data_IF_250977788727
#
_entry.id   IF_250977788727
#
_cell.length_a   1.000
_cell.length_b   1.000
_cell.length_c   1.000
_cell.angle_alpha   90.00
_cell.angle_beta   90.00
_cell.angle_gamma   90.00
#
_symmetry.space_group_name_H-M   'P 1'
#
loop_
_entity.id
_entity.type
_entity.pdbx_description
1 polymer ?
#
# COMPACT_ATOMS: atom_id res chain seq x y z
N UNK A 1 -12.21 -36.55 -6.92
CA UNK A 1 -12.34 -37.76 -7.78
C UNK A 1 -13.22 -37.72 -8.92
N UNK A 2 -12.85 -38.98 -9.90
CA UNK A 2 -12.61 -39.06 -11.34
C UNK A 2 -13.75 -40.04 -11.23
N UNK A 3 -14.20 -40.56 -12.20
CA UNK A 3 -15.63 -41.76 -12.86
C UNK A 3 -14.96 -42.75 -12.72
N UNK A 4 -13.93 -43.07 -12.57
CA UNK A 4 -13.20 -44.79 -12.55
C UNK A 4 -13.26 -44.69 -11.00
N UNK A 5 -12.57 -43.64 -10.02
CA UNK A 5 -12.35 -43.59 -8.74
C UNK A 5 -13.76 -43.85 -7.84
N UNK A 6 -15.17 -43.10 -8.59
CA UNK A 6 -16.60 -43.12 -7.70
C UNK A 6 -16.91 -44.73 -8.44
N UNK A 7 -16.79 -45.15 -9.64
CA UNK A 7 -17.21 -46.39 -10.00
C UNK A 7 -16.07 -47.61 -9.12
N UNK A 8 -15.11 -47.47 -8.24
CA UNK A 8 -13.91 -47.99 -7.64
C UNK A 8 -15.06 -48.33 -6.37
N UNK A 9 -14.89 -47.02 -5.67
CA UNK A 9 -15.69 -46.35 -4.81
C UNK A 9 -16.89 -47.46 -4.57
N UNK A 10 -18.03 -47.15 -5.22
CA UNK A 10 -19.03 -47.68 -5.63
C UNK A 10 -19.00 -49.48 -5.15
N UNK A 11 -18.19 -50.05 -5.97
CA UNK A 11 -17.97 -51.41 -5.81
C UNK A 11 -17.01 -52.00 -4.22
N UNK A 12 -16.70 -51.29 -4.34
CA UNK A 12 -15.51 -51.49 -2.82
C UNK A 12 -16.70 -51.58 -1.71
N UNK A 13 -17.72 -50.40 -1.36
CA UNK A 13 -18.37 -50.58 -0.61
C UNK A 13 -19.67 -51.07 -0.85
N UNK A 14 -20.22 -51.92 -1.60
CA UNK A 14 -21.38 -53.20 -1.89
C UNK A 14 -21.03 -54.58 -1.03
N UNK A 15 -19.77 -54.63 -1.04
CA UNK A 15 -19.16 -55.38 -0.32
C UNK A 15 -19.14 -55.41 1.72
N UNK A 16 -19.33 -53.81 2.06
CA UNK A 16 -19.07 -53.68 3.15
C UNK A 16 -20.41 -53.28 3.67
N UNK A 17 -20.83 -53.16 5.52
CA UNK A 17 -21.99 -53.16 6.22
C UNK A 17 -21.80 -51.54 5.75
N UNK A 18 -23.01 -51.05 6.25
CA UNK A 18 -23.08 -49.16 6.35
C UNK A 18 -22.11 -48.51 6.94
N UNK A 19 -21.95 -48.91 8.56
CA UNK A 19 -20.66 -49.02 9.10
C UNK A 19 -19.23 -48.89 8.99
N UNK A 20 -19.12 -49.77 8.08
CA UNK A 20 -17.75 -49.78 7.50
C UNK A 20 -17.29 -49.72 6.23
N UNK A 21 -18.18 -48.71 5.37
CA UNK A 21 -17.54 -48.43 3.90
C UNK A 21 -16.88 -47.24 4.32
N UNK A 22 -16.27 -47.32 3.13
CA UNK A 22 -15.29 -46.16 2.93
C UNK A 22 -16.11 -44.51 2.69
N UNK A 23 -16.31 -43.42 3.48
CA UNK A 23 -16.53 -42.17 2.65
C UNK A 23 -15.61 -41.64 1.50
N UNK A 24 -16.53 -40.52 0.79
CA UNK A 24 -15.36 -40.08 -0.44
C UNK A 24 -14.66 -39.33 -0.12
N UNK A 25 -15.01 -38.57 1.49
CA UNK A 25 -13.75 -37.97 1.75
C UNK A 25 -12.89 -38.66 2.69
N UNK A 26 -12.74 -39.88 2.89
CA UNK A 26 -11.58 -40.99 3.51
C UNK A 26 -10.89 -41.16 2.35
N UNK A 27 -11.68 -41.86 1.17
CA UNK A 27 -10.71 -42.37 -0.23
C UNK A 27 -9.96 -41.00 -0.59
N UNK A 28 -10.65 -39.64 -1.02
CA UNK A 28 -9.38 -38.76 -1.26
C UNK A 28 -8.62 -38.32 -0.41
N UNK A 29 -8.43 -38.04 0.98
CA UNK A 29 -7.41 -38.30 1.96
C UNK A 29 -6.23 -39.28 1.89
N UNK A 30 -6.86 -40.45 1.51
CA UNK A 30 -5.99 -41.31 1.09
C UNK A 30 -4.74 -41.43 -0.43
N UNK A 31 -6.04 -41.05 -1.05
CA UNK A 31 -5.52 -40.56 -3.09
C UNK A 31 -4.17 -39.41 -2.68
N UNK A 32 -4.74 -38.45 -1.99
CA UNK A 32 -3.88 -36.76 -1.76
C UNK A 32 -2.70 -37.33 -1.08
N UNK A 33 -2.86 -37.89 0.14
CA UNK A 33 -1.25 -38.34 0.62
C UNK A 33 -0.71 -39.45 -0.05
N UNK A 34 -1.25 -40.54 -0.73
CA UNK A 34 -0.35 -41.25 -1.59
C UNK A 34 0.46 -40.20 -2.79
N UNK A 35 -0.49 -39.51 -3.75
CA UNK A 35 0.10 -38.41 -4.26
C UNK A 35 1.15 -37.77 -4.15
N UNK A 36 0.86 -36.76 -2.97
CA UNK A 36 1.91 -35.76 -2.28
C UNK A 36 3.19 -37.11 -2.07
N UNK A 37 3.14 -37.94 -0.92
CA UNK A 37 4.40 -38.89 -0.67
C UNK A 37 5.23 -39.40 -1.81
N UNK A 38 4.44 -39.90 -2.77
CA UNK A 38 4.63 -40.40 -4.05
C UNK A 38 5.80 -39.10 -4.89
N UNK A 39 5.28 -37.92 -4.84
CA UNK A 39 5.99 -36.54 -5.54
C UNK A 39 6.99 -36.31 -4.78
N UNK A 40 6.95 -36.52 -3.35
CA UNK A 40 8.03 -36.03 -2.75
C UNK A 40 9.03 -37.08 -2.64
N UNK A 41 9.25 -38.18 -2.58
CA UNK A 41 9.79 -39.32 -2.66
C UNK A 41 10.52 -39.62 -3.93
N UNK A 42 9.81 -39.80 -4.97
CA UNK A 42 10.15 -39.88 -6.45
C UNK A 42 9.25 -38.68 -7.64
N UNK A 43 10.40 -37.51 -7.44
CA UNK A 43 9.85 -36.45 -8.29
C UNK A 43 9.95 -36.77 -9.88
N UNK A 44 11.25 -37.51 -10.05
CA UNK A 44 11.38 -37.63 -11.56
C UNK A 44 11.05 -39.53 -12.06
N UNK A 45 9.76 -39.72 -11.28
CA UNK A 45 9.76 -41.25 -11.67
C UNK A 45 8.87 -41.65 -13.14
N UNK A 46 8.75 -40.65 -13.70
CA UNK A 46 8.36 -40.46 -15.15
C UNK A 46 9.12 -40.24 -16.00
N UNK A 47 10.67 -40.60 -15.76
CA UNK A 47 11.90 -40.24 -16.76
C UNK A 47 12.55 -41.78 -16.94
N UNK A 48 12.62 -42.09 -15.64
CA UNK A 48 13.80 -43.68 -15.30
C UNK A 48 13.19 -45.24 -15.35
N UNK A 49 11.72 -45.18 -15.78
CA UNK A 49 10.81 -46.59 -15.50
C UNK A 49 10.91 -47.15 -14.49
N UNK A 50 11.46 -45.88 -13.26
CA UNK A 50 11.18 -46.22 -11.86
C UNK A 50 9.73 -47.00 -11.26
N UNK A 51 10.00 -48.00 -10.59
CA UNK A 51 9.05 -48.88 -10.06
C UNK A 51 8.43 -48.15 -9.08
N UNK A 52 6.72 -47.92 -8.78
CA UNK A 52 6.06 -46.94 -8.34
C UNK A 52 6.07 -47.20 -6.76
N UNK A 53 6.17 -46.77 -5.55
CA UNK A 53 6.60 -47.04 -4.40
C UNK A 53 5.36 -47.72 -3.79
N UNK A 54 6.55 -49.03 -3.06
CA UNK A 54 5.65 -49.99 -2.27
C UNK A 54 4.84 -49.41 -1.30
N UNK A 55 4.06 -50.20 -1.09
CA UNK A 55 2.69 -49.40 0.23
C UNK A 55 3.63 -49.31 1.21
N UNK A 56 4.68 -50.52 1.78
CA UNK A 56 5.57 -50.13 3.51
C UNK A 56 6.20 -49.25 3.43
N UNK A 57 6.51 -48.55 2.09
CA UNK A 57 7.38 -47.46 2.21
C UNK A 57 6.25 -45.83 2.35
N UNK A 58 5.27 -46.59 2.13
CA UNK A 58 4.29 -45.26 1.76
C UNK A 58 3.30 -45.63 3.57
N UNK A 59 3.46 -46.56 4.03
CA UNK A 59 2.57 -46.56 5.36
C UNK A 59 3.87 -46.14 6.20
N UNK A 60 5.29 -46.16 6.06
CA UNK A 60 6.40 -45.86 7.23
C UNK A 60 6.23 -44.11 6.90
N UNK A 61 5.41 -43.63 6.42
CA UNK A 61 5.49 -42.09 6.01
C UNK A 61 3.86 -41.18 6.77
N UNK A 62 3.15 -42.13 7.07
CA UNK A 62 1.92 -41.94 7.10
C UNK A 62 2.10 -41.04 8.88
N UNK A 63 1.37 -40.05 8.87
CA UNK A 63 1.47 -38.72 9.79
C UNK A 63 0.36 -38.10 9.82
N UNK A 64 0.29 -37.33 10.88
CA UNK A 64 -1.37 -36.24 11.51
C UNK A 64 -1.92 -36.12 10.31
N UNK A 65 -1.25 -35.99 9.16
CA UNK A 65 -2.47 -35.51 7.69
C UNK A 65 -3.25 -36.55 7.58
N UNK A 66 -2.96 -37.43 7.70
CA UNK A 66 -4.20 -38.98 7.24
C UNK A 66 -4.79 -39.62 8.52
N UNK A 67 -5.77 -38.86 9.09
CA UNK A 67 -6.99 -40.16 9.95
C UNK A 67 -6.92 -41.16 10.20
N UNK A 68 -6.62 -41.70 11.32
CA UNK A 68 -6.80 -43.17 11.44
C UNK A 68 -7.98 -43.80 11.27
N UNK A 69 -8.97 -43.69 10.57
CA UNK A 69 -10.03 -43.84 10.19
C UNK A 69 -9.94 -44.14 8.38
N UNK A 70 -9.04 -43.35 7.62
CA UNK A 70 -8.65 -43.61 6.45
C UNK A 70 -7.39 -44.50 6.40
N UNK A 71 -6.77 -44.22 7.30
CA UNK A 71 -5.62 -45.34 7.09
C UNK A 71 -6.06 -47.13 7.20
N UNK A 72 -7.09 -47.51 7.60
CA UNK A 72 -7.94 -48.36 7.54
C UNK A 72 -8.24 -49.19 6.16
N UNK A 73 -8.19 -48.03 5.01
CA UNK A 73 -8.72 -48.35 3.97
C UNK A 73 -7.42 -48.18 3.07
N UNK A 74 -6.01 -47.42 3.48
CA UNK A 74 -5.10 -47.35 2.81
C UNK A 74 -4.31 -48.45 2.08
N UNK A 75 -4.61 -50.00 2.27
CA UNK A 75 -3.74 -50.58 2.01
C UNK A 75 -4.88 -51.44 1.06
N UNK A 76 -5.60 -51.33 0.84
CA UNK A 76 -6.98 -51.99 0.00
C UNK A 76 -6.94 -50.86 -1.36
N UNK A 77 -6.93 -49.56 -1.02
CA UNK A 77 -7.01 -48.23 -2.22
C UNK A 77 -5.84 -48.57 -2.65
N UNK A 78 -4.58 -48.06 -2.66
CA UNK A 78 -3.53 -48.57 -2.69
C UNK A 78 -2.75 -50.12 -3.56
N UNK A 79 -3.73 -50.79 -3.18
CA UNK A 79 -2.81 -52.01 -4.18
C UNK A 79 -4.31 -52.51 -5.28
N UNK A 80 -5.57 -52.17 -5.03
CA UNK A 80 -6.66 -52.55 -5.85
C UNK A 80 -6.40 -51.32 -6.81
N UNK A 81 -6.57 -49.98 -6.61
CA UNK A 81 -6.99 -49.16 -7.25
C UNK A 81 -5.57 -47.89 -7.58
N UNK A 82 -4.89 -46.91 -6.77
CA UNK A 82 -4.17 -46.30 -6.93
C UNK A 82 -2.85 -46.71 -7.54
N UNK A 83 -1.79 -47.62 -7.24
CA UNK A 83 -0.68 -48.03 -8.19
C UNK A 83 -1.58 -48.33 -9.60
N UNK A 84 -2.41 -49.26 -9.64
CA UNK A 84 -3.19 -49.61 -11.05
C UNK A 84 -3.07 -48.70 -11.82
N UNK A 85 -3.49 -47.22 -11.54
CA UNK A 85 -3.85 -46.24 -12.08
C UNK A 85 -2.60 -45.51 -12.02
N UNK A 86 -1.40 -45.27 -11.19
CA UNK A 86 -0.44 -44.84 -11.47
C UNK A 86 0.37 -45.82 -12.69
N UNK A 87 0.67 -46.90 -12.79
CA UNK A 87 0.80 -48.02 -13.80
C UNK A 87 0.36 -47.62 -15.21
N UNK A 88 -0.63 -47.24 -15.00
CA UNK A 88 -1.50 -46.89 -16.53
C UNK A 88 -1.13 -46.10 -16.66
N UNK A 89 -1.05 -45.38 -16.14
CA UNK A 89 -0.06 -43.27 -16.61
C UNK A 89 1.44 -43.00 -17.05
N UNK A 90 2.03 -44.44 -16.70
CA UNK A 90 3.65 -44.57 -16.62
C UNK A 90 4.24 -43.64 -15.53
N UNK A 91 3.45 -43.65 -14.43
CA UNK A 91 4.15 -43.28 -13.36
C UNK A 91 3.86 -41.46 -13.13
N UNK A 92 3.12 -41.58 -14.06
CA UNK A 92 3.30 -39.65 -14.15
C UNK A 92 1.90 -39.01 -12.92
N UNK A 93 1.67 -37.89 -12.77
CA UNK A 93 0.69 -37.42 -11.59
C UNK A 93 -0.84 -38.07 -12.38
N UNK A 94 -1.48 -38.58 -10.97
CA UNK A 94 -2.91 -38.91 -11.52
C UNK A 94 -4.03 -37.41 -12.12
N UNK A 95 -3.66 -36.39 -11.49
CA UNK A 95 -4.48 -35.26 -11.87
C UNK A 95 -3.82 -34.82 -13.12
N UNK A 96 -4.22 -34.18 -13.96
CA UNK A 96 -3.89 -34.00 -15.31
C UNK A 96 -3.48 -32.31 -14.73
N UNK A 97 -2.29 -31.94 -15.03
CA UNK A 97 -1.35 -30.66 -14.48
C UNK A 97 -1.01 -29.52 -15.33
N UNK A 98 -0.60 -28.50 -15.43
CA UNK A 98 -0.54 -27.72 -16.87
C UNK A 98 1.41 -27.74 -17.26
N UNK A 99 1.81 -27.94 -17.95
CA UNK A 99 2.62 -27.84 -18.43
C UNK A 99 3.53 -27.34 -18.12
N UNK A 100 4.53 -26.95 -16.83
CA UNK A 100 5.51 -26.21 -16.80
C UNK A 100 6.44 -26.40 -18.06
N UNK A 101 7.43 -25.59 -18.03
CA UNK A 101 8.70 -25.35 -18.42
C UNK A 101 9.89 -26.01 -17.78
N UNK A 102 10.50 -26.85 -18.56
CA UNK A 102 11.26 -28.11 -17.83
C UNK A 102 12.72 -28.06 -18.60
N UNK A 103 12.58 -27.78 -19.86
CA UNK A 103 13.56 -27.29 -20.58
C UNK A 103 13.95 -25.92 -21.47
N UNK A 104 14.26 -24.95 -21.69
CA UNK A 104 14.37 -23.60 -22.13
C UNK A 104 14.36 -24.25 -24.18
N UNK A 105 15.33 -24.98 -24.57
CA UNK A 105 15.07 -25.07 -25.80
C UNK A 105 14.57 -25.88 -26.63
N UNK A 106 14.05 -26.85 -25.62
CA UNK A 106 12.83 -27.99 -26.25
C UNK A 106 11.32 -27.68 -26.05
N UNK A 107 11.66 -27.02 -24.70
CA UNK A 107 9.68 -26.07 -24.79
C UNK A 107 9.04 -25.12 -25.07
N UNK A 108 10.18 -23.99 -26.16
CA UNK A 108 10.29 -22.49 -26.88
C UNK A 108 9.14 -22.95 -27.70
N UNK A 109 8.97 -23.99 -28.27
CA UNK A 109 8.25 -24.16 -29.67
C UNK A 109 6.58 -24.89 -28.90
N UNK A 110 6.90 -25.54 -27.79
CA UNK A 110 5.26 -26.11 -27.60
C UNK A 110 4.10 -25.18 -26.73
N UNK A 111 3.36 -25.04 -27.86
CA UNK A 111 1.80 -24.49 -27.24
C UNK A 111 1.38 -24.61 -25.73
N UNK A 112 1.45 -25.75 -25.52
CA UNK A 112 1.30 -26.31 -23.95
C UNK A 112 1.89 -25.73 -23.04
N UNK A 113 2.92 -25.51 -23.09
CA UNK A 113 4.47 -24.73 -21.72
C UNK A 113 3.62 -23.28 -21.45
N UNK A 114 3.03 -23.26 -20.38
CA UNK A 114 2.68 -22.11 -19.42
C UNK A 114 3.11 -21.82 -18.36
N UNK A 115 3.16 -20.25 -18.05
CA UNK A 115 3.68 -19.51 -16.68
C UNK A 115 5.43 -20.01 -16.52
N UNK A 116 6.15 -19.42 -17.82
CA UNK A 116 7.76 -19.77 -17.84
C UNK A 116 7.90 -19.01 -16.84
N UNK A 117 9.39 -19.10 -16.23
CA UNK A 117 9.84 -17.98 -14.85
C UNK A 117 10.70 -17.38 -15.65
N UNK A 118 10.77 -16.04 -15.67
CA UNK A 118 11.86 -15.92 -16.38
C UNK A 118 12.18 -14.39 -15.25
N UNK A 119 12.37 -14.86 -13.75
CA UNK A 119 13.08 -13.62 -12.84
C UNK A 119 14.07 -13.42 -13.03
N UNK A 120 14.39 -11.94 -12.94
CA UNK A 120 15.37 -11.07 -13.14
C UNK A 120 16.19 -11.28 -11.55
N UNK A 121 17.48 -11.68 -11.85
CA UNK A 121 18.59 -12.12 -10.83
C UNK A 121 18.93 -11.09 -10.38
N UNK A 122 18.36 -10.47 -9.25
CA UNK A 122 18.93 -9.10 -8.75
C UNK A 122 20.26 -9.25 -8.01
N UNK A 123 20.85 -8.30 -7.75
CA UNK A 123 22.24 -8.07 -7.23
C UNK A 123 22.08 -8.01 -5.65
N UNK A 124 22.98 -8.54 -4.84
CA UNK A 124 22.87 -8.60 -3.61
C UNK A 124 22.90 -6.74 -2.89
N UNK A 125 22.21 -6.60 -1.90
CA UNK A 125 22.10 -5.28 -1.18
C UNK A 125 23.66 -5.31 -0.46
N UNK A 126 23.82 -4.18 -0.07
CA UNK A 126 25.47 -4.10 0.82
C UNK A 126 24.67 -4.31 2.00
N UNK A 127 25.95 -4.97 3.28
CA UNK A 127 25.85 -5.20 4.60
C UNK A 127 24.68 -4.20 5.31
N UNK A 128 25.38 -2.71 5.78
CA UNK A 128 24.44 -2.06 6.35
C UNK A 128 23.17 -1.74 5.63
N UNK A 129 22.56 -1.61 4.51
CA UNK A 129 21.45 -2.41 4.22
C UNK A 129 20.48 -3.51 4.61
N UNK A 130 21.29 -4.36 4.76
CA UNK A 130 21.04 -5.65 4.86
C UNK A 130 20.63 -6.19 6.43
N UNK A 131 21.36 -5.30 7.23
CA UNK A 131 21.44 -5.19 8.68
C UNK A 131 20.40 -4.64 9.30
N UNK A 132 20.08 -2.95 8.37
CA UNK A 132 18.42 -2.72 8.69
C UNK A 132 16.98 -3.33 8.22
N UNK A 133 17.74 -4.06 7.46
CA UNK A 133 16.18 -4.76 7.20
C UNK A 133 16.17 -6.20 8.06
N UNK A 134 17.21 -6.71 8.38
CA UNK A 134 17.36 -7.45 9.40
C UNK A 134 16.29 -6.81 10.47
N UNK A 135 16.92 -5.98 11.35
CA UNK A 135 15.86 -5.29 12.61
C UNK A 135 14.86 -5.29 11.99
N UNK A 136 14.46 -4.94 11.00
CA UNK A 136 13.11 -4.78 10.22
C UNK A 136 12.08 -5.89 10.39
N UNK A 137 12.82 -6.98 9.70
CA UNK A 137 12.16 -8.39 9.99
C UNK A 137 12.17 -8.87 11.49
N UNK A 138 12.92 -8.57 12.18
CA UNK A 138 13.09 -9.03 13.72
C UNK A 138 11.83 -8.45 14.10
N UNK A 139 11.42 -7.26 14.08
CA UNK A 139 10.38 -6.10 15.06
C UNK A 139 8.92 -6.45 14.01
N UNK A 140 8.89 -6.99 12.64
CA UNK A 140 7.62 -7.63 12.15
C UNK A 140 7.55 -8.60 12.59
N UNK A 141 8.22 -9.47 12.71
CA UNK A 141 8.11 -10.86 13.67
C UNK A 141 7.21 -10.87 14.95
N UNK A 142 8.13 -9.89 15.70
CA UNK A 142 7.45 -9.51 17.11
C UNK A 142 5.62 -8.57 17.26
N UNK A 143 5.70 -8.13 15.88
CA UNK A 143 4.40 -7.51 15.57
C UNK A 143 3.24 -8.34 15.29
N UNK A 144 3.99 -9.47 14.22
CA UNK A 144 2.94 -10.72 13.76
C UNK A 144 2.65 -11.45 14.82
N UNK A 145 3.70 -11.68 15.56
CA UNK A 145 3.08 -12.44 16.81
C UNK A 145 2.38 -12.10 18.00
N UNK A 146 2.56 -10.58 18.01
CA UNK A 146 1.65 -9.95 18.96
C UNK A 146 0.14 -9.53 18.38
N UNK A 147 -0.13 -9.77 17.04
CA UNK A 147 -1.44 -9.88 16.17
C UNK A 147 -1.83 -11.42 16.71
N UNK A 148 -0.87 -12.40 16.14
CA UNK A 148 -1.52 -13.78 16.39
C UNK A 148 -1.86 -13.87 17.60
N UNK A 149 -1.43 -13.59 19.15
CA UNK A 149 -2.09 -14.27 19.93
C UNK A 149 -3.28 -13.15 20.29
N UNK A 150 -3.55 -11.85 19.82
CA UNK A 150 -4.90 -11.03 19.34
C UNK A 150 -5.87 -11.38 19.08
N UNK A 151 -5.56 -12.54 18.02
CA UNK A 151 -6.26 -13.67 17.31
C UNK A 151 -6.56 -14.84 18.44
N UNK A 152 -5.69 -15.19 18.57
CA UNK A 152 -5.68 -16.52 19.78
C UNK A 152 -6.63 -15.92 21.27
N UNK A 153 -6.28 -15.04 21.15
CA UNK A 153 -7.52 -14.10 22.45
C UNK A 153 -8.83 -14.44 22.29
N UNK A 154 -9.31 -13.74 20.68
CA UNK A 154 -10.21 -14.08 20.03
C UNK A 154 -11.08 -14.83 19.54
N UNK A 155 -10.35 -16.33 19.50
CA UNK A 155 -10.25 -17.53 19.10
C UNK A 155 -10.96 -18.12 20.45
N UNK A 156 -10.54 -17.93 21.75
CA UNK A 156 -11.08 -18.31 22.54
C UNK A 156 -12.04 -17.52 23.55
N UNK A 157 -12.17 -16.57 23.28
CA UNK A 157 -13.25 -15.71 23.21
C UNK A 157 -14.78 -16.38 22.48
N UNK A 158 -14.58 -16.82 21.47
CA UNK A 158 -15.44 -16.85 20.65
C UNK A 158 -15.86 -18.67 21.17
N UNK A 159 -15.08 -18.85 21.64
CA UNK A 159 -15.04 -20.55 22.02
C UNK A 159 -16.10 -20.91 23.37
N UNK A 160 -15.76 -20.01 24.69
CA UNK A 160 -16.23 -19.85 25.53
C UNK A 160 -17.35 -19.41 25.38
N UNK A 161 -17.67 -18.52 24.35
CA UNK A 161 -19.13 -17.87 24.13
C UNK A 161 -20.02 -18.79 23.49
N UNK A 162 -19.39 -19.83 22.71
CA UNK A 162 -20.10 -20.87 21.90
C UNK A 162 -20.53 -21.96 22.89
N UNK A 163 -19.57 -22.33 23.72
CA UNK A 163 -19.63 -23.39 25.00
C UNK A 163 -21.13 -23.35 26.19
N UNK A 164 -20.59 -21.42 26.18
CA UNK A 164 -21.99 -20.99 26.92
C UNK A 164 -22.94 -20.82 26.49
N UNK A 165 -23.61 -20.67 25.00
CA UNK A 165 -24.59 -21.08 24.72
C UNK A 165 -24.72 -22.27 24.72
N UNK A 166 -24.12 -23.47 24.25
CA UNK A 166 -24.45 -24.41 24.16
C UNK A 166 -25.53 -25.23 25.88
N UNK A 167 -24.34 -24.42 26.69
CA UNK A 167 -24.76 -24.88 27.93
C UNK A 167 -26.29 -24.59 28.39
N UNK A 168 -26.40 -22.94 28.15
CA UNK A 168 -27.78 -21.59 27.91
C UNK A 168 -28.85 -22.61 27.46
N UNK A 169 -28.11 -23.60 26.16
CA UNK A 169 -29.39 -24.51 25.42
C UNK A 169 -29.50 -25.68 26.24
N UNK A 170 -28.54 -25.96 26.67
CA UNK A 170 -28.74 -27.41 27.02
C UNK A 170 -29.96 -27.63 28.61
N UNK A 171 -29.07 -26.62 29.66
CA UNK A 171 -30.48 -25.80 30.45
C UNK A 171 -31.91 -25.55 30.42
N UNK A 172 -31.94 -24.68 29.04
CA UNK A 172 -33.37 -24.99 28.65
C UNK A 172 -34.26 -25.65 28.33
N UNK A 173 -33.31 -26.55 27.54
CA UNK A 173 -34.24 -28.00 27.06
C UNK A 173 -34.59 -29.26 28.46
N UNK A 174 -33.41 -28.74 29.24
CA UNK A 174 -33.99 -29.54 30.57
C UNK A 174 -35.28 -29.14 31.52
N UNK A 175 -34.99 -28.03 31.65
CA UNK A 175 -35.80 -26.89 32.07
C UNK A 175 -37.23 -27.04 31.49
N UNK A 176 -37.55 -26.73 30.09
CA UNK A 176 -38.76 -27.38 29.61
C UNK A 176 -39.38 -28.96 30.10
N UNK A 177 -38.30 -29.71 29.41
CA UNK A 177 -38.38 -31.25 29.56
C UNK A 177 -39.20 -31.36 31.42
N UNK A 178 -38.27 -30.87 32.36
CA UNK A 178 -39.12 -30.94 33.99
C UNK A 178 -39.97 -30.12 33.98
N UNK A 179 -40.59 -29.09 33.42
CA UNK A 179 -41.37 -28.35 33.61
C UNK A 179 -43.04 -29.39 33.37
N UNK A 180 -42.87 -30.07 31.36
CA UNK A 180 -43.17 -30.55 30.69
C UNK A 180 -43.93 -31.82 32.16
N UNK A 181 -42.88 -32.81 32.74
CA UNK A 181 -43.00 -33.86 33.88
C UNK A 181 -43.50 -33.50 34.95
N UNK A 182 -43.42 -32.11 35.65
CA UNK A 182 -43.96 -31.44 36.76
C UNK A 182 -45.64 -30.98 36.12
N UNK A 183 -45.88 -30.33 34.81
CA UNK A 183 -47.58 -30.84 34.66
C UNK A 183 -48.17 -31.87 34.80
N UNK A 184 -47.78 -32.96 34.30
CA UNK A 184 -47.81 -34.22 34.31
C UNK A 184 -48.23 -34.79 35.63
N UNK A 185 -47.59 -34.50 36.16
CA UNK A 185 -47.42 -35.07 38.35
C UNK A 185 -48.22 -33.88 38.90
N UNK A 186 -48.66 -32.83 38.49
CA UNK A 186 -49.27 -32.26 39.35
C UNK A 186 -48.70 -31.43 40.59
N UNK A 187 -47.25 -31.54 40.67
CA UNK A 187 -46.36 -31.35 41.92
C UNK A 187 -46.70 -29.90 42.20
N UNK A 188 -46.42 -29.17 43.27
CA UNK A 188 -46.86 -27.51 43.16
C UNK A 188 -45.73 -27.17 44.27
N UNK A 189 -44.46 -27.61 44.42
CA UNK A 189 -43.79 -27.20 45.34
C UNK A 189 -42.25 -26.57 44.68
N UNK A 190 -41.40 -25.51 45.02
CA UNK A 190 -40.31 -24.65 45.14
C UNK A 190 -39.73 -24.67 43.58
N UNK A 191 -40.55 -23.77 42.58
CA UNK A 191 -40.46 -23.31 41.31
C UNK A 191 -38.91 -22.03 40.98
N UNK A 192 -39.03 -21.63 42.29
CA UNK A 192 -37.68 -20.00 42.49
C UNK A 192 -36.04 -20.59 41.75
N UNK A 193 -35.85 -21.48 41.96
CA UNK A 193 -34.19 -21.83 41.64
C UNK A 193 -34.41 -22.72 40.04
N UNK A 194 -35.60 -22.85 39.56
CA UNK A 194 -35.30 -24.03 38.39
C UNK A 194 -35.74 -22.68 37.36
N UNK A 195 -36.70 -21.71 37.45
CA UNK A 195 -36.24 -20.80 36.85
C UNK A 195 -35.65 -19.17 36.59
N UNK A 196 -35.11 -18.68 37.09
CA UNK A 196 -34.49 -17.61 37.30
C UNK A 196 -32.86 -17.87 37.81
N UNK A 197 -32.25 -17.80 36.71
CA UNK A 197 -30.57 -17.63 36.48
C UNK A 197 -30.73 -16.09 36.50
N UNK A 198 -30.97 -14.96 37.09
CA UNK A 198 -30.78 -13.63 37.16
C UNK A 198 -30.63 -13.55 38.60
N UNK A 199 -29.49 -13.77 39.14
CA UNK A 199 -28.86 -12.72 40.22
C UNK A 199 -28.73 -11.38 40.11
N UNK A 200 -29.45 -10.15 39.86
CA UNK A 200 -29.26 -9.15 39.31
C UNK A 200 -27.72 -8.96 40.37
N UNK A 201 -26.65 -8.25 39.21
CA UNK A 201 -25.81 -7.70 39.47
C UNK A 201 -25.66 -6.71 40.46
N UNK A 202 -24.27 -7.06 41.29
CA UNK A 202 -24.50 -5.92 42.81
C UNK A 202 -24.10 -4.47 42.62
N UNK A 203 -24.77 -3.54 42.38
CA UNK A 203 -24.43 -2.10 41.98
C UNK A 203 -23.05 -1.82 42.09
N UNK A 204 -22.30 -1.56 41.42
CA UNK A 204 -20.73 -1.00 42.23
C UNK A 204 -20.94 0.23 42.93
N UNK A 205 -20.76 -0.58 43.97
CA UNK A 205 -20.08 0.47 45.17
C UNK A 205 -20.11 2.13 44.82
N UNK A 206 -20.39 3.21 45.15
CA UNK A 206 -20.27 4.50 44.96
C UNK A 206 -19.19 4.82 45.11
N UNK A 207 -17.95 5.56 44.64
CA UNK A 207 -16.81 6.06 45.67
C UNK A 207 -16.71 6.64 46.46
N UNK A 208 -16.40 6.52 48.07
CA UNK A 208 -16.58 7.29 48.70
C UNK A 208 -15.66 8.78 48.97
N UNK A 209 -16.02 9.32 48.62
CA UNK A 209 -14.97 10.78 48.28
C UNK A 209 -14.48 11.18 49.51
N UNK A 210 -12.78 11.15 49.51
CA UNK A 210 -12.25 11.29 50.27
C UNK A 210 -11.75 12.64 51.01
N UNK A 211 -12.72 13.75 50.50
CA UNK A 211 -12.88 15.23 51.13
C UNK A 211 -13.33 15.48 52.09
N UNK A 212 -13.73 14.50 52.60
CA UNK A 212 -14.70 15.32 53.84
C UNK A 212 -14.40 14.83 55.34
N UNK A 213 -13.14 14.40 55.86
CA UNK A 213 -12.90 14.11 56.86
C UNK A 213 -11.81 14.97 57.40
N UNK A 214 -11.72 16.46 57.93
CA UNK A 214 -10.51 17.35 58.35
C UNK A 214 -11.50 18.14 59.10
N UNK A 215 -12.15 17.74 60.27
CA UNK A 215 -13.04 18.48 61.04
C UNK A 215 -13.24 17.94 62.60
N UNK A 216 -11.92 17.25 62.92
CA UNK A 216 -12.13 17.07 64.46
C UNK A 216 -11.22 17.19 65.46
N UNK A 217 -11.33 17.41 66.95
CA UNK A 217 -10.34 18.26 67.74
C UNK A 217 -9.30 17.54 67.86
N UNK A 218 -8.30 17.99 68.47
CA UNK A 218 -6.90 17.10 68.55
C UNK A 218 -6.93 16.50 69.69
N UNK A 219 -6.10 15.18 69.72
CA UNK A 219 -6.12 13.94 70.69
C UNK A 219 -6.81 12.55 70.37
N UNK A 220 -5.48 11.91 71.09
CA UNK A 220 -5.72 10.22 70.03
C UNK A 220 -6.29 9.63 69.40
N UNK A 221 -5.05 9.44 68.29
CA UNK A 221 -5.29 7.64 67.98
C UNK A 221 -4.28 7.79 66.91
N UNK A 222 -3.35 7.52 66.87
CA UNK A 222 -2.23 6.32 65.77
C UNK A 222 -2.73 5.56 64.87
N UNK A 223 -2.77 5.66 63.55
CA UNK A 223 -3.07 4.32 62.47
C UNK A 223 -2.11 4.69 61.89
N UNK A 224 -1.31 4.13 61.39
CA UNK A 224 -0.44 3.24 60.63
C UNK A 224 -0.53 3.67 58.87
N UNK A 225 0.72 4.37 58.11
CA UNK A 225 0.15 4.48 56.68
C UNK A 225 0.12 3.13 56.19
N UNK A 226 -0.55 2.56 54.83
CA UNK A 226 -0.86 1.46 54.49
C UNK A 226 0.25 1.73 53.17
N UNK A 227 1.17 0.86 53.68
CA UNK A 227 2.63 0.67 52.61
C UNK A 227 2.31 -0.78 51.74
N UNK A 228 2.64 -0.46 50.28
CA UNK A 228 2.95 -1.53 49.33
C UNK A 228 4.13 -2.42 50.04
N UNK A 229 4.04 -3.81 49.59
CA UNK A 229 5.48 -4.59 49.89
C UNK A 229 6.79 -4.41 49.47
N UNK A 230 6.50 -3.35 48.79
CA UNK A 230 8.01 -2.65 48.45
C UNK A 230 8.46 -1.55 49.25
N UNK A 231 7.79 -0.89 50.01
CA UNK A 231 7.98 0.21 51.21
C UNK A 231 8.44 1.21 50.50
N UNK A 232 7.75 1.88 49.31
CA UNK A 232 7.96 3.25 48.93
C UNK A 232 6.56 4.31 49.62
N UNK A 233 6.76 5.12 49.53
CA UNK A 233 5.89 6.23 49.69
C UNK A 233 5.38 6.93 48.69
N UNK A 234 3.85 6.99 48.47
CA UNK A 234 3.31 7.48 46.95
C UNK A 234 3.55 8.70 46.86
N UNK A 235 4.29 9.80 47.56
CA UNK A 235 4.36 11.26 47.20
C UNK A 235 5.21 11.83 46.41
N UNK A 236 6.42 10.97 46.18
CA UNK A 236 7.72 11.16 45.70
C UNK A 236 8.05 10.93 44.14
N UNK A 237 7.15 10.53 43.58
CA UNK A 237 7.67 10.44 42.10
C UNK A 237 6.82 11.15 41.17
N UNK A 238 5.81 12.28 41.66
CA UNK A 238 5.01 13.14 40.58
C UNK A 238 6.25 14.08 40.55
N UNK A 239 7.13 13.86 39.55
CA UNK A 239 7.83 15.12 38.71
C UNK A 239 7.02 15.54 37.87
N UNK A 240 6.82 16.85 37.74
CA UNK A 240 6.22 18.06 37.06
C UNK A 240 6.61 17.93 35.76
N UNK A 241 5.98 17.95 34.65
CA UNK A 241 5.66 17.88 33.30
C UNK A 241 6.64 19.00 32.90
N UNK A 242 6.68 20.53 33.33
CA UNK A 242 7.31 21.57 33.49
C UNK A 242 9.19 20.97 33.86
N UNK A 243 9.37 20.65 34.78
CA UNK A 243 10.41 20.52 34.85
C UNK A 243 11.08 19.50 34.41
N UNK A 244 10.45 18.49 33.35
CA UNK A 244 11.01 17.39 32.71
C UNK A 244 11.49 18.37 31.35
N UNK A 245 10.74 19.45 31.01
CA UNK A 245 10.77 20.31 29.76
C UNK A 245 12.03 20.85 30.42
N UNK A 246 12.34 21.55 31.41
CA UNK A 246 13.06 22.38 31.52
C UNK A 246 14.62 22.01 31.78
N UNK A 247 14.69 20.90 32.23
CA UNK A 247 15.76 19.72 32.34
C UNK A 247 16.26 19.17 30.51
N UNK A 248 15.09 18.93 29.83
CA UNK A 248 15.93 18.53 28.62
C UNK A 248 16.13 20.08 27.70
N UNK A 249 15.60 21.34 28.18
CA UNK A 249 15.92 22.17 27.21
C UNK A 249 17.62 22.81 27.81
N UNK A 250 18.03 22.45 29.38
CA UNK A 250 19.54 22.57 29.76
C UNK A 250 20.21 21.63 29.50
N UNK A 251 19.91 20.72 28.95
CA UNK A 251 20.51 19.54 28.65
C UNK A 251 21.19 20.15 27.18
N UNK A 252 20.12 20.59 26.33
CA UNK A 252 20.21 21.04 24.81
C UNK A 252 21.31 22.19 25.13
N UNK A 253 20.85 23.01 25.76
CA UNK A 253 21.77 24.62 26.36
C UNK A 253 23.04 24.24 26.67
N UNK A 254 23.45 22.96 27.59
CA UNK A 254 25.02 23.35 28.10
C UNK A 254 25.64 21.90 26.50
N UNK A 255 24.87 21.35 26.31
CA UNK A 255 25.44 20.70 24.80
C UNK A 255 26.21 21.49 24.08
N UNK A 256 25.06 22.49 23.78
CA UNK A 256 25.54 23.89 22.76
C UNK A 256 26.75 24.28 22.95
N UNK A 257 26.60 24.65 24.49
CA UNK A 257 27.68 25.73 24.88
C UNK A 257 29.02 25.17 24.93
N UNK A 258 29.09 23.74 24.91
CA UNK A 258 30.37 22.54 25.30
C UNK A 258 30.45 22.58 24.39
N UNK A 259 29.83 22.23 22.97
CA UNK A 259 30.13 22.27 21.09
C UNK A 259 31.36 23.92 20.80
N UNK A 260 31.03 24.78 21.15
CA UNK A 260 30.96 25.96 21.34
C UNK A 260 32.61 26.60 21.80
N UNK A 261 32.55 25.68 23.25
CA UNK A 261 33.27 25.73 23.78
C UNK A 261 34.55 25.14 23.20
N UNK A 262 34.23 23.76 22.93
CA UNK A 262 35.08 22.73 21.75
C UNK A 262 35.62 23.86 20.47
N UNK A 263 34.85 24.40 19.67
CA UNK A 263 35.36 25.10 18.52
C UNK A 263 36.12 26.17 19.12
N UNK A 264 35.94 26.87 20.04
CA UNK A 264 36.69 27.79 20.43
C UNK A 264 37.92 27.30 21.04
N UNK A 265 38.43 26.37 21.41
CA UNK A 265 39.25 25.94 21.93
C UNK A 265 40.12 25.00 20.37
N UNK A 266 39.35 24.79 19.62
CA UNK A 266 40.12 23.87 18.73
C UNK A 266 40.25 25.07 17.51
N UNK A 267 40.12 26.20 17.94
CA UNK A 267 40.53 27.35 17.08
C UNK A 267 41.27 28.24 17.37
N UNK A 268 41.95 28.02 18.50
CA UNK A 268 42.93 28.49 19.33
C UNK A 268 43.87 28.52 19.22
N UNK A 269 44.78 29.63 18.57
CA UNK A 269 46.10 29.66 17.64
C UNK A 269 46.30 29.57 16.42
N UNK A 270 44.88 29.31 15.99
CA UNK A 270 44.91 29.42 13.99
C UNK A 270 44.29 30.65 14.04
N UNK A 271 45.04 31.35 12.97
CA UNK A 271 44.92 32.45 12.15
C UNK A 271 44.37 32.44 10.87
N UNK A 272 43.13 32.41 10.35
CA UNK A 272 42.67 32.28 9.44
C UNK A 272 43.30 33.25 8.04
N UNK A 273 43.78 32.94 7.06
CA UNK A 273 44.46 33.94 6.30
C UNK A 273 44.38 33.58 4.92
N UNK A 274 42.27 32.87 4.86
CA UNK A 274 42.13 33.38 3.52
C UNK A 274 40.96 34.58 3.69
N UNK A 275 41.10 34.63 2.24
CA UNK A 275 40.24 35.98 1.65
C UNK A 275 39.19 36.56 2.19
N UNK A 276 38.19 35.60 3.08
CA UNK A 276 37.33 35.88 3.66
C UNK A 276 37.53 35.31 4.91
N UNK A 277 37.38 35.48 6.14
CA UNK A 277 37.00 34.48 7.33
C UNK A 277 36.00 33.62 7.07
N UNK A 278 36.21 32.10 7.73
CA UNK A 278 34.76 30.83 7.25
C UNK A 278 34.08 31.30 8.29
N UNK A 279 33.72 32.04 9.23
CA UNK A 279 32.63 32.82 10.18
C UNK A 279 31.57 33.16 8.85
N UNK A 280 30.30 32.85 9.22
CA UNK A 280 29.61 33.32 8.00
C UNK A 280 29.55 34.36 8.27
N UNK A 281 29.37 35.47 7.65
CA UNK A 281 29.13 36.72 7.24
C UNK A 281 27.95 37.18 7.73
N UNK A 282 27.84 38.44 8.92
CA UNK A 282 27.07 38.99 8.90
C UNK A 282 25.51 39.11 7.45
N UNK A 283 24.46 38.45 7.74
CA UNK A 283 24.03 38.47 6.60
C UNK A 283 24.16 39.19 5.50
N UNK A 284 24.82 39.39 4.02
CA UNK A 284 24.72 39.74 3.47
C UNK A 284 23.68 38.90 2.31
N UNK A 285 22.87 39.79 1.90
CA UNK A 285 22.10 39.46 0.97
C UNK A 285 22.21 38.11 -0.07
N UNK A 286 21.63 36.95 0.22
CA UNK A 286 21.93 35.76 -0.89
C UNK A 286 21.93 36.28 -2.38
N UNK A 287 23.30 35.55 -2.48
CA UNK A 287 23.70 35.12 -4.54
C UNK A 287 22.62 34.81 -4.90
N UNK A 288 22.76 35.38 -6.27
CA UNK A 288 22.23 35.03 -7.08
C UNK A 288 21.13 33.71 -7.05
N UNK A 289 20.02 33.47 -6.73
CA UNK A 289 19.15 32.52 -7.05
C UNK A 289 19.08 31.63 -8.48
N UNK A 290 19.30 30.61 -8.06
CA UNK A 290 18.92 29.83 -9.21
C UNK A 290 18.08 29.45 -10.08
N UNK A 291 16.65 30.66 -9.72
CA UNK A 291 15.70 30.40 -9.91
C UNK A 291 15.37 31.62 -10.78
N UNK A 292 14.63 31.44 -12.00
CA UNK A 292 14.35 32.47 -12.97
C UNK A 292 13.28 33.10 -12.63
N UNK A 293 12.89 34.27 -13.15
CA UNK A 293 11.84 35.16 -12.58
C UNK A 293 10.82 34.60 -13.90
N UNK A 294 9.57 34.56 -13.52
CA UNK A 294 8.70 34.72 -14.85
C UNK A 294 8.22 35.88 -15.16
N UNK A 295 8.93 36.44 -16.42
CA UNK A 295 7.94 38.04 -16.84
C UNK A 295 7.15 37.61 -17.74
N UNK A 296 5.43 37.92 -17.08
CA UNK A 296 4.72 37.73 -17.84
C UNK A 296 4.03 39.03 -18.34
N UNK A 297 5.37 39.30 -19.62
CA UNK A 297 4.34 40.39 -20.74
C UNK A 297 3.68 39.84 -21.63
N UNK A 298 2.59 39.81 -21.51
CA UNK A 298 1.53 38.82 -22.29
C UNK A 298 2.21 39.24 -24.07
N UNK A 299 3.14 38.19 -24.32
CA UNK A 299 2.73 38.38 -25.84
C UNK A 299 1.17 37.60 -26.05
N UNK A 300 0.79 38.74 -26.84
CA UNK A 300 -0.64 38.26 -27.06
C UNK A 300 -0.09 37.80 -28.71
N UNK A 301 -0.40 36.77 -28.83
CA UNK A 301 -0.34 36.15 -30.50
C UNK A 301 -1.56 37.05 -31.21
N UNK A 302 -0.71 38.23 -31.85
CA UNK A 302 -1.11 38.83 -33.19
C UNK A 302 0.29 39.25 -33.59
N UNK A 303 0.83 39.25 -34.87
CA UNK A 303 1.54 39.65 -35.06
C UNK A 303 2.22 41.15 -34.88
N UNK A 304 2.93 41.94 -34.38
CA UNK A 304 2.92 43.29 -34.51
C UNK A 304 2.96 44.21 -35.94
N UNK A 305 1.90 45.26 -36.21
CA UNK A 305 1.84 45.79 -37.34
C UNK A 305 2.60 47.02 -37.72
N UNK A 306 2.95 46.61 -38.87
CA UNK A 306 4.13 47.31 -39.85
C UNK A 306 3.84 48.73 -40.04
N UNK A 307 4.43 49.03 -39.25
CA UNK A 307 4.05 50.98 -39.62
C UNK A 307 5.29 51.32 -40.51
N UNK A 308 4.64 51.31 -41.79
CA UNK A 308 5.18 52.62 -42.42
C UNK A 308 3.84 52.43 -43.62
N UNK A 309 2.99 53.24 -43.97
CA UNK A 309 1.95 53.47 -44.52
C UNK A 309 0.50 53.79 -44.15
N UNK A 310 0.28 55.45 -44.63
CA UNK A 310 -0.34 56.36 -44.04
C UNK A 310 -2.34 56.32 -44.19
N UNK A 311 -3.23 56.51 -43.20
CA UNK A 311 -4.33 56.96 -43.53
C UNK A 311 -5.61 56.08 -44.07
N UNK A 312 -6.54 56.36 -43.25
CA UNK A 312 -7.86 56.34 -43.79
C UNK A 312 -8.83 55.61 -43.53
N UNK A 313 -9.80 55.30 -42.82
CA UNK A 313 -11.09 55.08 -43.17
C UNK A 313 -11.94 53.62 -42.17
N UNK A 314 -12.09 53.76 -41.10
CA UNK A 314 -13.58 53.92 -41.02
C UNK A 314 -14.07 52.45 -41.23
N UNK A 315 -15.15 52.24 -39.77
CA UNK A 315 -16.38 51.34 -40.01
C UNK A 315 -16.28 50.27 -40.21
N UNK A 316 -16.97 49.00 -39.42
CA UNK A 316 -18.18 49.09 -38.09
C UNK A 316 -18.32 47.72 -38.32
N UNK A 317 -19.00 47.40 -37.40
CA UNK A 317 -19.98 46.43 -36.89
C UNK A 317 -19.90 44.73 -36.13
N UNK A 318 -20.38 45.27 -35.15
CA UNK A 318 -20.95 44.36 -34.03
C UNK A 318 -20.82 42.56 -34.70
N UNK A 319 -21.18 41.85 -33.46
CA UNK A 319 -21.82 40.86 -32.66
C UNK A 319 -21.15 39.94 -32.11
N UNK A 320 -21.29 39.79 -30.57
CA UNK A 320 -22.50 39.07 -30.18
C UNK A 320 -22.37 38.49 -28.74
N UNK A 321 -21.88 39.21 -27.84
CA UNK A 321 -21.97 38.45 -26.25
C UNK A 321 -22.81 37.88 -26.26
N UNK A 322 -22.39 36.07 -25.53
CA UNK A 322 -23.51 35.47 -24.76
C UNK A 322 -22.85 35.33 -23.83
N UNK A 323 -22.63 35.25 -22.93
CA UNK A 323 -21.70 35.20 -21.38
C UNK A 323 -22.49 33.69 -20.76
N UNK A 324 -22.03 33.00 -21.01
CA UNK A 324 -22.27 31.65 -20.36
C UNK A 324 -21.58 31.18 -18.53
N UNK A 325 -22.14 31.39 -17.80
CA UNK A 325 -21.42 31.71 -16.44
C UNK A 325 -21.01 29.96 -16.09
N UNK A 326 -19.63 30.17 -16.30
CA UNK A 326 -19.33 28.90 -15.59
C UNK A 326 -18.91 29.50 -14.00
N UNK A 327 -19.50 28.31 -13.30
CA UNK A 327 -19.44 28.07 -12.06
C UNK A 327 -17.88 27.39 -11.90
N UNK A 328 -16.68 28.58 -11.87
CA UNK A 328 -14.94 27.79 -11.48
C UNK A 328 -15.06 27.56 -9.75
N UNK A 329 -15.55 26.69 -9.04
CA UNK A 329 -14.46 26.41 -7.97
C UNK A 329 -13.75 26.06 -8.04
N UNK A 330 -12.41 26.59 -9.13
CA UNK A 330 -11.21 26.56 -9.02
C UNK A 330 -10.67 27.70 -8.75
N UNK A 331 -9.39 27.80 -7.54
CA UNK A 331 -9.45 28.72 -7.15
C UNK A 331 -8.35 29.66 -8.43
N UNK A 332 -9.37 31.07 -8.63
CA UNK A 332 -8.93 31.78 -9.56
C UNK A 332 -7.78 32.47 -9.09
N UNK A 333 -6.01 32.37 -9.34
CA UNK A 333 -4.74 33.07 -9.18
C UNK A 333 -5.30 34.23 -10.46
N UNK A 334 -5.46 35.09 -9.97
CA UNK A 334 -5.82 36.82 -10.41
C UNK A 334 -4.21 36.88 -10.61
N UNK A 335 -3.72 36.31 -11.32
CA UNK A 335 -2.17 37.30 -11.49
C UNK A 335 -2.01 38.81 -12.13
N UNK A 336 -2.51 39.55 -11.72
CA UNK A 336 -2.36 40.89 -11.96
C UNK A 336 -1.12 40.85 -12.47
N UNK A 337 -0.97 42.13 -13.80
CA UNK A 337 0.76 42.51 -13.80
C UNK A 337 1.05 43.45 -12.58
N UNK A 338 2.16 42.63 -12.61
CA UNK A 338 3.16 43.46 -11.79
C UNK A 338 3.25 44.77 -11.50
N UNK A 339 2.90 45.87 -11.36
CA UNK A 339 3.32 47.07 -11.08
C UNK A 339 4.96 47.47 -11.05
N UNK A 340 5.20 48.54 -11.94
CA UNK A 340 6.65 48.43 -12.65
C UNK A 340 7.78 48.54 -11.20
N UNK A 341 6.93 49.03 -9.96
CA UNK A 341 7.21 49.26 -8.63
C UNK A 341 7.00 48.17 -7.35
N UNK A 342 6.76 47.13 -7.65
CA UNK A 342 6.78 46.05 -6.94
C UNK A 342 8.39 45.40 -6.69
N UNK A 343 9.47 45.58 -5.43
CA UNK A 343 10.44 45.08 -4.84
C UNK A 343 10.67 43.76 -5.53
N UNK A 344 11.62 43.19 -5.81
CA UNK A 344 12.05 42.19 -6.58
C UNK A 344 11.96 40.96 -5.73
N UNK A 345 11.80 40.90 -4.37
CA UNK A 345 11.58 39.94 -3.66
C UNK A 345 10.11 39.40 -3.13
N UNK A 346 9.02 39.78 -4.27
CA UNK A 346 7.85 39.57 -3.71
C UNK A 346 7.58 38.79 -4.62
N UNK A 347 8.01 38.67 -5.99
CA UNK A 347 7.27 37.87 -7.17
C UNK A 347 7.87 36.41 -7.13
N UNK A 348 6.70 35.46 -7.58
CA UNK A 348 6.83 33.65 -7.49
C UNK A 348 8.42 33.94 -8.57
N UNK A 349 9.00 32.42 -8.03
CA UNK A 349 9.99 32.31 -8.38
C UNK A 349 9.98 30.99 -8.86
N UNK A 350 11.07 30.76 -9.58
CA UNK A 350 10.57 29.10 -10.37
C UNK A 350 12.16 28.60 -10.45
N UNK A 351 12.34 27.32 -10.41
CA UNK A 351 13.46 26.35 -10.40
C UNK A 351 13.19 25.01 -10.71
N UNK A 352 13.45 25.05 -12.51
CA UNK A 352 13.23 23.46 -13.21
C UNK A 352 14.32 22.40 -12.55
N UNK A 353 14.31 21.30 -12.25
CA UNK A 353 15.88 20.55 -11.88
C UNK A 353 14.91 18.86 -12.81
N UNK A 354 16.19 18.40 -13.25
CA UNK A 354 16.01 17.04 -14.37
C UNK A 354 16.77 16.07 -13.34
N UNK A 355 16.13 15.39 -12.41
CA UNK A 355 16.20 13.74 -11.98
C UNK A 355 17.04 13.10 -13.10
N UNK A 356 17.50 11.57 -12.49
CA UNK A 356 18.14 10.51 -13.08
C UNK A 356 16.60 9.69 -13.53
N UNK A 357 16.32 9.57 -15.06
CA UNK A 357 15.66 9.18 -16.04
C UNK A 357 14.67 10.14 -16.42
N UNK A 358 15.23 11.41 -16.85
CA UNK A 358 14.16 12.34 -17.27
C UNK A 358 12.98 12.89 -16.49
N UNK A 359 12.85 12.60 -15.21
CA UNK A 359 11.90 13.06 -14.24
C UNK A 359 11.76 14.41 -13.91
N UNK A 360 11.28 15.19 -14.34
CA UNK A 360 11.52 16.65 -13.64
C UNK A 360 10.59 17.42 -12.86
N UNK A 361 11.58 18.04 -11.72
CA UNK A 361 10.96 18.53 -10.42
C UNK A 361 10.72 20.21 -10.71
N UNK A 362 9.60 20.52 -9.93
CA UNK A 362 9.36 22.20 -10.30
C UNK A 362 9.28 22.85 -8.97
N UNK A 363 10.57 23.65 -8.40
CA UNK A 363 10.66 24.00 -7.49
C UNK A 363 9.84 25.54 -7.17
N UNK A 364 9.05 26.09 -6.07
CA UNK A 364 8.38 26.95 -6.32
C UNK A 364 8.77 27.98 -5.19
N UNK A 365 9.21 29.33 -5.38
CA UNK A 365 9.90 30.40 -4.31
C UNK A 365 8.60 31.36 -4.15
N UNK A 366 8.23 32.31 -3.56
CA UNK A 366 7.31 33.39 -3.07
C UNK A 366 5.96 33.52 -3.54
N UNK A 367 5.73 31.95 -3.54
CA UNK A 367 4.16 31.68 -4.03
C UNK A 367 3.36 31.94 -2.25
N UNK A 368 2.92 33.30 -2.02
CA UNK A 368 1.60 32.97 -0.84
C UNK A 368 0.68 32.19 -0.77
N UNK A 369 0.43 30.83 -0.28
CA UNK A 369 -0.63 30.32 -0.30
C UNK A 369 -1.98 30.81 0.05
N UNK A 370 -2.79 30.76 -0.58
CA UNK A 370 -4.25 31.48 0.18
C UNK A 370 -4.10 31.21 1.65
N UNK A 371 -4.70 32.42 2.07
CA UNK A 371 -4.58 32.07 3.88
C UNK A 371 -5.83 31.34 3.65
N UNK A 372 -6.13 30.20 4.36
CA UNK A 372 -6.88 29.29 4.91
C UNK A 372 -7.42 30.34 5.92
N UNK A 373 -8.68 30.17 5.50
CA UNK A 373 -9.84 30.76 6.81
C UNK A 373 -9.70 30.55 8.06
N UNK A 374 -9.04 31.22 9.05
CA UNK A 374 -8.89 31.02 10.80
C UNK A 374 -9.59 29.79 11.09
N UNK A 375 -9.40 28.49 11.19
CA UNK A 375 -9.81 27.34 11.71
C UNK A 375 -10.22 27.74 13.02
N UNK A 376 -10.96 27.39 14.07
CA UNK A 376 -11.53 27.50 14.98
C UNK A 376 -10.66 26.07 15.61
N UNK A 377 -9.87 27.34 17.09
CA UNK A 377 -9.08 26.58 17.72
C UNK A 377 -8.65 25.46 18.12
N UNK A 378 -10.70 25.07 18.74
CA UNK A 378 -11.48 23.73 18.88
C UNK A 378 -11.43 22.61 18.01
N UNK A 379 -11.53 22.95 16.84
CA UNK A 379 -11.53 22.09 15.63
C UNK A 379 -10.32 21.74 15.13
N UNK A 380 -9.28 22.44 15.33
CA UNK A 380 -7.77 22.49 14.82
C UNK A 380 -7.31 21.23 16.11
N UNK A 381 -7.95 21.25 17.60
CA UNK A 381 -7.41 20.85 18.59
C UNK A 381 -7.61 19.43 18.53
N UNK A 382 -9.09 18.85 17.67
CA UNK A 382 -9.49 17.81 17.91
C UNK A 382 -8.87 17.04 16.48
N UNK A 383 -7.78 17.78 15.53
CA UNK A 383 -7.12 16.76 14.75
C UNK A 383 -5.80 17.12 15.37
N UNK A 384 -5.04 18.06 16.26
CA UNK A 384 -3.71 18.11 16.73
C UNK A 384 -3.09 16.23 16.97
N UNK A 385 -3.99 15.85 17.08
CA UNK A 385 -3.11 14.17 17.42
C UNK A 385 -4.05 13.13 16.71
N UNK A 386 -4.58 13.13 15.60
CA UNK A 386 -5.42 12.47 14.52
C UNK A 386 -4.01 12.23 13.83
N UNK A 387 -2.83 12.46 13.50
CA UNK A 387 -2.14 12.33 12.49
C UNK A 387 -0.37 11.43 12.88
N UNK A 388 -0.53 10.67 13.77
CA UNK A 388 0.68 10.38 14.42
C UNK A 388 0.48 8.50 14.12
N UNK A 389 -0.61 8.12 12.98
CA UNK A 389 -0.62 6.54 12.68
C UNK A 389 -0.07 7.00 10.97
N UNK A 390 1.28 6.61 10.75
CA UNK A 390 1.60 6.40 9.22
C UNK A 390 0.72 5.65 8.22
N UNK A 391 -0.38 5.09 8.40
CA UNK A 391 -1.54 4.29 8.00
C UNK A 391 -2.30 5.25 7.42
N UNK A 392 -2.17 6.60 7.88
CA UNK A 392 -3.28 7.41 6.92
C UNK A 392 -3.29 7.74 5.61
N UNK A 393 -3.52 6.88 4.32
CA UNK A 393 -2.82 7.49 2.90
C UNK A 393 -3.76 8.68 2.65
N UNK A 394 -3.02 9.42 2.41
CA UNK A 394 -3.94 11.03 1.76
C UNK A 394 -4.63 11.19 0.81
N UNK A 395 -5.78 10.68 0.87
CA UNK A 395 -7.18 10.21 0.18
C UNK A 395 -7.44 11.29 -0.35
N UNK A 396 -6.98 11.54 -1.46
CA UNK A 396 -7.40 13.34 -2.30
C UNK A 396 -8.55 13.04 -3.14
N UNK A 397 -9.74 13.39 -2.85
CA UNK A 397 -10.68 13.21 -3.37
C UNK A 397 -10.94 13.52 -4.80
N UNK A 398 -10.95 12.67 -5.58
CA UNK A 398 -10.54 12.52 -6.73
C UNK A 398 -12.40 12.61 -7.63
N UNK A 399 -12.80 13.14 -8.41
CA UNK A 399 -13.97 13.34 -9.10
C UNK A 399 -13.33 12.21 -10.07
N UNK A 400 -14.04 11.40 -10.02
CA UNK A 400 -13.81 10.07 -10.97
C UNK A 400 -14.35 10.62 -12.44
N UNK A 401 -15.46 11.48 -12.59
CA UNK A 401 -15.99 11.48 -13.36
C UNK A 401 -14.86 13.24 -14.04
N UNK A 402 -13.79 13.50 -13.74
CA UNK A 402 -13.06 14.98 -14.34
C UNK A 402 -12.51 14.31 -15.31
N UNK A 403 -12.70 15.01 -16.89
CA UNK A 403 -12.28 14.73 -17.87
C UNK A 403 -11.51 15.58 -18.21
N UNK A 404 -11.17 16.65 -17.58
CA UNK A 404 -10.21 17.72 -17.82
C UNK A 404 -9.08 17.23 -18.68
N UNK A 405 -8.14 16.22 -18.25
CA UNK A 405 -7.16 15.61 -18.38
C UNK A 405 -7.10 14.79 -19.66
N UNK A 406 -8.25 14.27 -20.01
CA UNK A 406 -8.84 13.50 -20.91
C UNK A 406 -8.85 14.76 -22.46
N UNK A 407 -9.68 16.15 -22.22
CA UNK A 407 -9.76 17.18 -22.62
C UNK A 407 -8.62 17.67 -23.28
N UNK A 408 -7.50 17.75 -22.45
CA UNK A 408 -6.29 18.42 -22.57
C UNK A 408 -5.55 17.34 -23.48
N UNK A 409 -5.76 16.03 -23.27
CA UNK A 409 -4.47 15.80 -24.45
C UNK A 409 -5.54 15.37 -25.41
N UNK A 410 -6.78 15.13 -25.51
CA UNK A 410 -7.34 15.50 -27.51
C UNK A 410 -7.07 16.91 -27.53
N UNK A 411 -6.96 18.15 -26.80
CA UNK A 411 -6.81 19.27 -27.51
C UNK A 411 -4.91 18.98 -28.02
N UNK A 412 -4.07 18.29 -27.33
CA UNK A 412 -2.48 18.63 -27.64
C UNK A 412 -2.83 17.43 -29.12
N UNK A 413 -3.50 16.40 -29.07
CA UNK A 413 -3.11 15.23 -30.31
C UNK A 413 -3.70 16.43 -31.50
N UNK A 414 -5.01 16.95 -31.46
CA UNK A 414 -5.52 17.90 -32.34
C UNK A 414 -4.66 19.06 -32.87
N UNK A 415 -3.50 19.50 -32.02
CA UNK A 415 -2.58 20.31 -32.27
C UNK A 415 -1.29 19.68 -33.13
N UNK A 416 -0.93 18.55 -32.67
CA UNK A 416 0.08 17.83 -33.53
C UNK A 416 -0.59 17.59 -34.77
N UNK A 417 -2.02 16.92 -35.37
CA UNK A 417 -2.52 17.11 -36.36
C UNK A 417 -2.31 18.47 -37.50
N UNK A 418 -2.56 19.37 -36.79
CA UNK A 418 -2.61 20.87 -37.47
C UNK A 418 -0.31 20.93 -38.18
N UNK A 419 0.09 20.55 -37.03
CA UNK A 419 1.59 20.94 -37.68
C UNK A 419 2.04 19.52 -38.76
N UNK A 420 1.16 18.34 -38.38
CA UNK A 420 1.25 17.64 -39.71
C UNK A 420 0.84 17.87 -40.94
N UNK A 421 -0.19 18.48 -40.64
CA UNK A 421 -0.93 19.18 -42.33
C UNK A 421 -0.26 20.47 -42.59
N UNK A 422 0.52 20.85 -41.86
CA UNK A 422 1.03 22.28 -42.31
C UNK A 422 2.74 21.68 -42.92
N UNK A 423 3.02 20.24 -42.49
CA UNK A 423 4.53 19.99 -43.15
C UNK A 423 3.94 19.33 -44.33
N UNK A 424 2.79 18.41 -44.54
CA UNK A 424 2.18 18.21 -45.18
C UNK A 424 2.14 19.34 -46.39
N UNK A 425 1.46 20.17 -46.43
CA UNK A 425 1.43 21.11 -47.55
C UNK A 425 1.88 21.97 -47.92
N UNK A 426 3.03 21.98 -46.43
CA UNK A 426 5.02 22.60 -47.29
C UNK A 426 5.33 21.78 -48.58
N UNK A 427 5.64 20.42 -48.06
CA UNK A 427 6.24 19.51 -48.76
C UNK A 427 5.63 19.80 -50.67
N UNK A 428 4.17 19.61 -50.28
CA UNK A 428 3.67 19.73 -51.59
C UNK A 428 3.66 20.57 -52.55
N UNK A 429 4.11 22.30 -51.48
CA UNK A 429 4.42 22.97 -52.29
C UNK A 429 5.87 23.43 -52.30
N UNK A 430 6.73 22.93 -52.00
CA UNK A 430 7.99 22.76 -52.09
C UNK A 430 8.20 21.54 -53.61
N UNK A 431 7.26 20.71 -53.56
CA UNK A 431 7.12 19.70 -54.86
C UNK A 431 7.06 20.47 -56.24
N UNK A 432 5.78 21.27 -56.02
CA UNK A 432 5.31 22.36 -56.95
C UNK A 432 6.39 22.76 -57.33
N UNK A 433 7.42 23.71 -56.74
CA UNK A 433 7.76 24.72 -56.41
C UNK A 433 9.27 23.98 -57.81
N UNK A 434 9.47 22.75 -57.48
CA UNK A 434 10.71 22.29 -58.42
C UNK A 434 10.42 21.51 -59.81
N UNK A 435 8.92 21.09 -59.15
CA UNK A 435 8.29 20.75 -61.23
C UNK A 435 8.15 21.84 -61.79
N UNK A 436 7.89 23.50 -61.03
CA UNK A 436 7.84 24.57 -62.09
C UNK A 436 9.56 24.90 -62.67
N UNK A 437 10.22 24.81 -61.67
CA UNK A 437 12.08 24.55 -61.48
C UNK A 437 12.76 24.08 -62.91
N UNK A 438 11.95 22.55 -62.71
CA UNK A 438 12.13 21.51 -64.27
C UNK A 438 11.66 21.91 -65.39
N UNK A 439 10.60 22.67 -65.12
CA UNK A 439 9.81 23.00 -66.65
C UNK A 439 10.73 24.63 -67.03
N UNK A 440 11.13 25.03 -65.95
CA UNK A 440 12.01 26.18 -66.49
C UNK A 440 13.60 26.16 -67.48
N UNK A 441 13.79 25.05 -66.51
CA UNK A 441 15.44 24.07 -67.18
C UNK A 441 14.82 23.55 -68.32
N UNK A 442 13.77 23.12 -68.69
CA UNK A 442 13.32 22.40 -69.82
C UNK A 442 13.52 22.89 -71.13
N UNK A 443 13.18 24.38 -71.03
CA UNK A 443 12.77 25.63 -71.84
C UNK A 443 13.89 26.48 -72.24
N UNK A 444 15.09 26.26 -71.81
CA UNK A 444 16.99 26.37 -72.53
C UNK A 444 17.25 25.56 -73.72
N UNK A 445 16.96 25.93 -74.76
CA UNK A 445 17.39 24.97 -75.54
C UNK A 445 18.92 25.85 -75.88
N UNK A 446 19.99 25.19 -76.34
CA UNK A 446 21.31 24.79 -76.38
C UNK A 446 21.29 25.54 -77.72
N UNK A 447 21.86 26.69 -78.41
CA UNK A 447 22.35 26.73 -79.70
C UNK A 447 23.88 27.12 -79.50
N UNK A 448 24.20 26.10 -80.16
CA UNK A 448 26.05 25.80 -80.51
C UNK A 448 26.43 26.68 -81.51
N UNK A 449 27.52 27.58 -81.26
CA UNK A 449 28.19 28.29 -82.40
C UNK A 449 28.86 27.35 -83.42
N UNK A 450 28.95 27.81 -84.81
CA UNK A 450 29.69 26.86 -85.80
C UNK A 450 31.24 26.88 -85.73
N UNK A 451 31.51 25.60 -86.41
CA UNK A 451 32.84 25.33 -86.27
C UNK A 451 33.79 26.23 -87.43
N UNK A 452 35.07 26.21 -86.94
CA UNK A 452 36.23 27.23 -88.04
C UNK A 452 36.86 26.41 -88.62
N UNK A 453 37.19 25.73 -90.00
CA UNK A 453 38.05 25.31 -90.45
C UNK A 453 38.80 26.54 -90.77
N UNK A 454 40.22 26.81 -91.23
CA UNK A 454 40.92 27.40 -91.50
C UNK A 454 41.85 27.51 -90.82
#
# INVERSE_FOLDING_TARGET
>A
MTSDDVAFLKVYNQKRPRNAQCSEDEFEEVMYFFEETSHRKQPYASVDNTPVLSYEELEAEFDETISESARRFAKDIYSNHWKNQRLLKGNRPLIPSLKFETNIETDDSDPYVCFRRREVRQARKTRGRDAQVTEKLKRLRKELEEARYLMFQVKRREEMIRDQLALDKCIFEQRTALKEIKRKLSTKESDEELLINQKPAPKPKPRVDTQTIRVGPPGMASKLPITRPDGRIFDQDLVYFDDQLAKKAEVIETFVEDHVRKHQKWNEGYVDDTWRPMTPPLEHPVAKSDFRHVLVETQLITPPSSAEGGHAGAADSQEGAQQLAIQDNAARILVEAPRSDVPWLELPRFRLRIGRGGRMMMDRRGIKRPKCEPVDERVADRYRFAGDSSEDEEEYPTDWTDDLNTRYRMMIERSGDKQAQAQAQAQQYAQNMRAIENNHRSASGHLMPPTKAG
#
